data_IF_333246988221
#
_entry.id   IF_333246988221
#
_cell.length_a   1.000
_cell.length_b   1.000
_cell.length_c   1.000
_cell.angle_alpha   90.00
_cell.angle_beta   90.00
_cell.angle_gamma   90.00
#
_symmetry.space_group_name_H-M   'P 1'
#
loop_
_entity.id
_entity.type
_entity.pdbx_description
1 polymer ?
#
# COMPACT_ATOMS: atom_id res chain seq x y z
N UNK A 1 34.59 -30.73 -25.26
CA UNK A 1 34.41 -30.43 -24.06
C UNK A 1 33.97 -28.82 -24.51
N UNK A 2 32.84 -28.59 -24.39
CA UNK A 2 32.34 -27.20 -24.82
C UNK A 2 32.61 -26.56 -23.20
N UNK A 3 32.79 -25.25 -22.88
CA UNK A 3 32.49 -24.68 -21.92
C UNK A 3 31.40 -23.88 -22.46
N UNK A 4 30.31 -23.78 -21.40
CA UNK A 4 29.15 -23.23 -21.20
C UNK A 4 29.13 -21.75 -21.07
N UNK A 5 30.24 -21.44 -20.15
CA UNK A 5 30.09 -19.93 -18.96
C UNK A 5 31.83 -20.14 -18.90
N UNK A 6 32.40 -18.71 -18.72
CA UNK A 6 33.32 -18.41 -18.09
C UNK A 6 33.27 -17.13 -16.97
N UNK A 7 34.07 -16.86 -15.74
CA UNK A 7 33.98 -15.80 -14.84
C UNK A 7 35.44 -14.89 -15.13
N UNK A 8 35.13 -14.12 -15.47
CA UNK A 8 35.96 -13.10 -16.13
C UNK A 8 35.97 -11.56 -14.76
N UNK A 9 37.29 -10.89 -15.26
CA UNK A 9 37.21 -9.64 -14.88
C UNK A 9 35.68 -8.77 -15.57
N UNK A 10 34.86 -7.88 -14.78
CA UNK A 10 33.94 -7.67 -15.71
C UNK A 10 34.69 -6.18 -17.02
N UNK A 11 35.66 -5.30 -16.52
CA UNK A 11 35.96 -4.11 -17.75
C UNK A 11 36.39 -5.50 -19.21
N UNK A 12 37.31 -6.40 -18.34
CA UNK A 12 37.74 -7.81 -19.92
C UNK A 12 36.51 -7.94 -20.38
N UNK A 13 35.65 -8.69 -19.89
CA UNK A 13 34.05 -9.49 -20.53
C UNK A 13 33.78 -8.36 -21.35
N UNK A 14 33.35 -7.16 -20.60
CA UNK A 14 32.04 -5.87 -21.66
C UNK A 14 33.26 -5.51 -22.86
N UNK A 15 34.48 -5.26 -22.53
CA UNK A 15 35.27 -5.11 -24.10
C UNK A 15 35.44 -6.21 -24.79
N UNK A 16 34.97 -7.45 -24.78
CA UNK A 16 35.18 -8.55 -25.36
C UNK A 16 33.97 -8.79 -26.49
N UNK A 17 32.80 -8.52 -25.23
CA UNK A 17 31.36 -8.87 -25.64
C UNK A 17 31.24 -7.79 -26.56
N UNK A 18 31.43 -6.31 -26.26
CA UNK A 18 30.80 -4.93 -27.29
C UNK A 18 32.02 -5.36 -28.26
N UNK A 19 32.99 -5.79 -28.10
CA UNK A 19 33.91 -5.39 -29.19
C UNK A 19 34.80 -6.45 -30.53
N UNK A 20 34.84 -7.60 -29.55
CA UNK A 20 35.32 -8.85 -30.16
C UNK A 20 34.39 -9.51 -30.68
N UNK A 21 33.82 -10.62 -29.90
CA UNK A 21 32.79 -11.49 -29.58
C UNK A 21 31.02 -11.56 -29.04
N UNK A 22 30.73 -10.28 -30.68
CA UNK A 22 29.03 -10.27 -30.51
C UNK A 22 28.36 -11.06 -30.41
N UNK A 23 28.74 -12.32 -30.00
CA UNK A 23 27.70 -13.40 -30.07
C UNK A 23 27.64 -13.96 -28.49
N UNK A 24 28.05 -13.71 -28.05
CA UNK A 24 28.82 -13.54 -26.16
C UNK A 24 27.77 -12.62 -25.62
N UNK A 25 27.14 -13.09 -24.13
CA UNK A 25 26.81 -12.08 -23.90
C UNK A 25 27.31 -11.68 -22.03
N UNK A 26 27.15 -10.93 -21.42
CA UNK A 26 27.36 -10.90 -20.02
C UNK A 26 26.01 -11.22 -19.22
N UNK A 27 26.58 -12.63 -18.28
CA UNK A 27 25.22 -12.88 -17.15
C UNK A 27 25.22 -12.33 -15.87
N UNK A 28 24.28 -11.43 -15.44
CA UNK A 28 24.62 -11.42 -14.40
C UNK A 28 25.18 -10.31 -13.60
N UNK A 29 25.22 -9.82 -12.51
CA UNK A 29 25.66 -8.48 -11.51
C UNK A 29 27.09 -9.00 -11.22
N UNK A 30 28.03 -8.03 -11.02
CA UNK A 30 29.39 -8.61 -10.40
C UNK A 30 28.89 -8.92 -9.10
N UNK A 31 29.64 -10.23 -8.85
CA UNK A 31 29.76 -10.62 -7.56
C UNK A 31 30.54 -10.06 -6.57
N UNK A 32 31.79 -9.77 -6.76
CA UNK A 32 33.21 -9.36 -6.41
C UNK A 32 33.32 -7.68 -6.91
N UNK A 33 33.45 -6.96 -6.04
CA UNK A 33 34.28 -5.50 -6.44
C UNK A 33 35.71 -5.55 -5.66
N UNK A 34 36.88 -5.52 -6.78
CA UNK A 34 38.02 -5.26 -6.78
C UNK A 34 38.84 -4.15 -8.02
N UNK A 35 39.63 -4.04 -7.73
CA UNK A 35 40.37 -2.35 -8.22
C UNK A 35 41.58 -3.02 -8.61
N UNK A 36 42.11 -2.59 -9.55
CA UNK A 36 43.23 -2.81 -10.50
C UNK A 36 44.09 -1.81 -9.56
N UNK A 37 45.38 -2.25 -9.25
CA UNK A 37 46.57 -1.45 -8.62
C UNK A 37 47.58 -1.46 -9.42
N UNK A 38 48.47 -0.88 -9.33
CA UNK A 38 50.16 -0.52 -9.89
C UNK A 38 50.86 -1.46 -8.44
N UNK A 39 51.39 -2.17 -8.47
CA UNK A 39 52.03 -3.35 -7.39
C UNK A 39 53.33 -2.26 -7.22
N UNK A 40 53.77 -1.87 -6.31
CA UNK A 40 54.78 -1.01 -5.45
C UNK A 40 55.72 -2.00 -4.35
N UNK A 41 56.84 -1.78 -4.64
CA UNK A 41 57.44 -2.40 -3.38
C UNK A 41 57.52 -1.89 -1.98
N UNK A 42 57.90 -2.32 -1.16
CA UNK A 42 57.32 -1.88 1.07
C UNK A 42 58.64 -1.21 0.52
N UNK A 43 58.06 0.43 1.06
CA UNK A 43 59.40 1.44 1.21
C UNK A 43 59.79 2.05 0.08
N UNK A 44 58.98 1.70 -1.36
CA UNK A 44 59.41 2.58 -2.07
C UNK A 44 59.20 4.13 -1.64
N UNK A 45 60.46 4.92 -2.39
CA UNK A 45 60.08 6.62 -2.23
C UNK A 45 59.36 7.31 -2.70
N UNK A 46 58.84 7.02 -3.95
CA UNK A 46 58.10 7.18 -4.99
C UNK A 46 56.48 7.26 -4.71
N UNK A 47 56.06 6.36 -3.52
CA UNK A 47 54.55 6.00 -3.71
C UNK A 47 53.87 7.12 -3.11
N UNK A 48 54.13 7.95 -2.39
CA UNK A 48 53.31 9.07 -2.26
C UNK A 48 53.05 9.76 -3.82
N UNK A 49 54.31 10.19 -4.36
CA UNK A 49 54.24 11.04 -5.24
C UNK A 49 53.08 10.21 -7.01
N UNK A 50 53.17 8.98 -6.42
CA UNK A 50 52.44 8.14 -7.15
C UNK A 50 51.01 8.60 -6.98
N UNK A 51 50.62 8.13 -6.06
CA UNK A 51 49.48 8.42 -5.65
C UNK A 51 48.84 9.70 -5.57
N UNK A 52 49.82 10.57 -5.59
CA UNK A 52 48.84 11.75 -5.70
C UNK A 52 48.80 12.01 -7.24
N UNK A 53 49.62 11.76 -7.95
CA UNK A 53 49.59 11.83 -9.36
C UNK A 53 47.88 11.04 -9.92
N UNK A 54 48.12 9.46 -9.41
CA UNK A 54 47.12 9.10 -9.81
C UNK A 54 45.70 9.78 -9.31
N UNK A 55 45.71 9.82 -8.18
CA UNK A 55 44.60 11.31 -7.54
C UNK A 55 43.89 12.16 -9.11
N UNK A 56 45.14 13.14 -9.43
CA UNK A 56 44.93 14.32 -9.80
C UNK A 56 44.66 13.24 -11.35
N UNK A 57 44.91 12.38 -11.78
CA UNK A 57 44.45 11.82 -12.79
C UNK A 57 43.04 11.44 -13.00
N UNK A 58 42.97 10.90 -12.11
CA UNK A 58 41.47 10.71 -11.58
C UNK A 58 40.46 11.92 -11.63
N UNK A 59 40.87 12.85 -11.38
CA UNK A 59 39.99 14.25 -10.58
C UNK A 59 40.21 14.91 -12.11
N UNK A 60 40.84 15.13 -12.94
CA UNK A 60 41.12 15.29 -13.97
C UNK A 60 40.40 14.85 -15.29
N UNK A 61 39.51 13.98 -15.13
CA UNK A 61 38.82 13.28 -15.72
C UNK A 61 39.43 12.37 -17.53
N UNK A 62 40.78 11.91 -16.60
CA UNK A 62 41.53 12.02 -18.11
C UNK A 62 41.54 10.13 -18.36
N UNK A 63 41.44 9.25 -17.16
CA UNK A 63 41.21 8.36 -17.24
C UNK A 63 39.33 7.87 -18.04
N UNK A 64 38.53 8.50 -17.49
CA UNK A 64 37.36 8.39 -18.60
C UNK A 64 37.72 9.15 -20.15
N UNK A 65 38.57 9.95 -20.17
CA UNK A 65 38.47 10.07 -21.53
C UNK A 65 39.56 8.40 -22.50
N UNK A 66 40.51 8.14 -21.28
CA UNK A 66 41.15 7.11 -21.82
C UNK A 66 39.94 5.50 -21.78
N UNK A 67 38.80 5.63 -20.87
CA UNK A 67 38.14 4.40 -20.69
C UNK A 67 37.22 4.68 -22.04
N UNK A 68 36.77 5.92 -22.01
CA UNK A 68 35.79 6.19 -23.84
C UNK A 68 36.57 5.82 -24.82
N UNK A 69 37.43 6.39 -24.93
CA UNK A 69 38.42 6.39 -25.82
C UNK A 69 38.60 4.40 -26.49
N UNK A 70 38.84 3.87 -25.44
CA UNK A 70 39.47 2.12 -25.13
C UNK A 70 38.52 1.19 -25.20
N UNK A 71 37.38 1.67 -24.44
CA UNK A 71 36.19 0.58 -24.06
C UNK A 71 34.97 1.21 -24.45
N UNK A 72 34.88 2.33 -24.76
CA UNK A 72 33.42 3.48 -25.10
C UNK A 72 33.17 2.96 -26.73
N UNK A 73 33.80 2.44 -27.44
CA UNK A 73 33.52 1.71 -28.75
C UNK A 73 32.39 0.85 -28.56
N UNK A 74 31.18 0.31 -29.33
CA UNK A 74 30.75 -0.62 -29.49
C UNK A 74 30.80 -1.03 -31.10
N UNK A 75 31.39 -2.28 -31.66
CA UNK A 75 31.53 -2.28 -32.86
C UNK A 75 30.84 -3.39 -33.13
N UNK A 76 29.59 -4.18 -32.06
CA UNK A 76 28.75 -5.30 -32.53
C UNK A 76 26.69 -4.24 -32.64
N UNK A 77 26.50 -4.42 -33.72
CA UNK A 77 25.37 -3.82 -34.29
C UNK A 77 24.50 -4.90 -33.62
N UNK A 78 23.75 -4.41 -32.98
CA UNK A 78 22.63 -4.72 -31.90
C UNK A 78 21.24 -5.08 -33.18
N UNK A 79 21.38 -5.22 -33.96
CA UNK A 79 20.05 -5.35 -35.03
C UNK A 79 19.47 -6.86 -35.73
N UNK A 80 20.94 -7.81 -35.39
CA UNK A 80 20.36 -9.69 -36.28
C UNK A 80 20.05 -10.41 -35.00
N UNK A 81 20.27 -10.17 -34.02
CA UNK A 81 20.51 -11.11 -32.81
C UNK A 81 19.67 -10.82 -32.05
N UNK A 82 18.61 -9.79 -31.71
CA UNK A 82 17.36 -9.65 -30.89
C UNK A 82 15.88 -9.73 -31.98
N UNK A 83 15.94 -9.69 -33.69
CA UNK A 83 15.38 -9.89 -34.29
C UNK A 83 14.26 -11.23 -34.28
N UNK A 84 15.38 -12.11 -34.69
CA UNK A 84 15.56 -13.82 -34.71
C UNK A 84 14.66 -14.11 -33.13
N UNK A 85 15.15 -13.42 -31.70
CA UNK A 85 15.07 -13.80 -30.65
C UNK A 85 13.56 -13.69 -30.46
N UNK A 86 13.08 -12.46 -30.45
CA UNK A 86 11.71 -11.82 -30.00
C UNK A 86 10.83 -12.53 -30.63
N UNK A 87 10.83 -12.92 -32.47
CA UNK A 87 10.01 -13.49 -32.86
C UNK A 87 9.89 -15.14 -32.39
N UNK A 88 10.81 -15.35 -31.38
CA UNK A 88 11.03 -17.37 -30.89
C UNK A 88 10.22 -16.71 -29.49
N UNK A 89 10.56 -15.86 -28.96
CA UNK A 89 9.75 -15.80 -27.41
C UNK A 89 8.40 -15.49 -27.63
N UNK A 90 8.45 -14.02 -28.45
CA UNK A 90 6.72 -13.85 -28.67
C UNK A 90 5.93 -14.89 -28.79
N UNK A 91 6.14 -15.62 -30.23
CA UNK A 91 5.40 -16.70 -29.75
C UNK A 91 5.33 -17.68 -28.72
N UNK A 92 6.28 -17.84 -28.14
CA UNK A 92 6.53 -18.88 -27.26
C UNK A 92 5.71 -18.64 -25.93
N UNK A 93 5.51 -17.34 -25.42
CA UNK A 93 5.07 -16.62 -24.64
C UNK A 93 3.53 -16.75 -25.07
N UNK A 94 3.23 -16.11 -25.59
CA UNK A 94 1.61 -15.63 -26.29
C UNK A 94 0.94 -17.10 -26.57
N UNK A 95 1.61 -18.62 -26.28
CA UNK A 95 1.37 -19.95 -26.48
C UNK A 95 0.84 -20.51 -25.49
N UNK A 96 1.98 -20.21 -24.67
CA UNK A 96 1.74 -20.36 -23.04
C UNK A 96 0.30 -19.35 -22.32
N UNK A 97 0.04 -18.48 -23.03
CA UNK A 97 -0.88 -17.23 -21.91
C UNK A 97 -2.27 -17.96 -22.71
N UNK A 98 -2.24 -18.13 -24.08
CA UNK A 98 -3.78 -18.91 -24.42
C UNK A 98 -4.05 -19.99 -23.72
N UNK A 99 -2.45 -20.76 -23.17
CA UNK A 99 -2.67 -22.25 -22.67
C UNK A 99 -3.60 -22.31 -21.25
N UNK A 100 -2.97 -20.79 -20.54
CA UNK A 100 -3.47 -20.67 -19.36
C UNK A 100 -5.05 -20.37 -19.62
N UNK A 101 -5.07 -19.66 -19.93
CA UNK A 101 -6.30 -18.88 -20.23
C UNK A 101 -7.60 -20.00 -20.50
N UNK A 102 -6.80 -20.94 -21.73
CA UNK A 102 -8.14 -21.97 -21.79
C UNK A 102 -8.11 -22.75 -20.38
N UNK A 103 -7.42 -23.45 -20.05
CA UNK A 103 -7.10 -23.91 -18.46
C UNK A 103 -8.32 -23.54 -17.69
N UNK A 104 -7.56 -22.30 -17.22
CA UNK A 104 -8.25 -21.35 -16.48
C UNK A 104 -10.09 -20.90 -16.87
N UNK A 105 -10.51 -20.90 -18.13
CA UNK A 105 -11.93 -21.08 -18.73
C UNK A 105 -12.32 -22.40 -18.03
N UNK A 106 -11.86 -23.68 -18.64
CA UNK A 106 -11.90 -24.77 -18.31
C UNK A 106 -12.40 -25.08 -16.83
N UNK A 107 -11.23 -24.52 -15.79
CA UNK A 107 -11.72 -25.11 -14.74
C UNK A 107 -12.61 -24.09 -13.99
N UNK A 108 -13.21 -22.76 -14.81
CA UNK A 108 -13.86 -22.01 -14.28
C UNK A 108 -15.67 -22.82 -14.29
N UNK A 109 -15.54 -23.54 -15.73
CA UNK A 109 -16.95 -24.12 -16.08
C UNK A 109 -16.86 -25.55 -15.42
N UNK A 110 -15.74 -26.39 -14.78
CA UNK A 110 -16.06 -27.39 -13.94
C UNK A 110 -16.32 -26.56 -12.55
N UNK A 111 -15.68 -25.66 -12.06
CA UNK A 111 -15.94 -24.78 -10.65
C UNK A 111 -17.75 -24.39 -10.88
N UNK A 112 -18.25 -24.08 -12.15
CA UNK A 112 -19.40 -23.79 -12.13
C UNK A 112 -20.37 -24.86 -11.63
N UNK A 113 -19.87 -25.97 -12.68
CA UNK A 113 -20.50 -27.31 -12.69
C UNK A 113 -20.46 -27.98 -10.96
N UNK A 114 -19.44 -28.05 -10.50
CA UNK A 114 -19.30 -28.28 -9.07
C UNK A 114 -20.09 -27.37 -8.09
N UNK A 115 -20.03 -25.93 -8.32
CA UNK A 115 -20.90 -25.14 -7.23
C UNK A 115 -22.65 -25.39 -7.53
N UNK A 116 -22.80 -25.69 -8.71
CA UNK A 116 -24.54 -26.18 -8.78
C UNK A 116 -24.87 -27.46 -8.24
N UNK A 117 -23.69 -28.66 -8.85
CA UNK A 117 -23.76 -29.89 -8.43
C UNK A 117 -23.76 -30.18 -6.39
N UNK A 118 -22.63 -29.26 -6.07
CA UNK A 118 -22.80 -29.06 -4.48
C UNK A 118 -24.25 -28.19 -3.99
N UNK A 119 -25.01 -27.51 -4.18
CA UNK A 119 -25.84 -26.55 -4.05
C UNK A 119 -27.40 -27.40 -4.16
N UNK A 120 -27.13 -28.76 -5.53
CA UNK A 120 -27.99 -29.51 -5.59
C UNK A 120 -27.59 -30.93 -4.34
N UNK A 121 -26.98 -30.93 -4.39
CA UNK A 121 -26.17 -32.56 -3.25
C UNK A 121 -26.85 -31.58 -1.60
N UNK A 122 -26.72 -29.85 -1.06
CA UNK A 122 -26.88 -29.82 0.02
C UNK A 122 -28.21 -29.31 0.28
N UNK A 123 -29.03 -29.75 -1.29
CA UNK A 123 -30.67 -29.50 -1.01
C UNK A 123 -31.09 -30.48 -0.64
N UNK A 124 -30.12 -31.81 -1.28
CA UNK A 124 -30.95 -33.14 -1.20
C UNK A 124 -30.22 -33.84 -0.06
N UNK A 125 -29.46 -33.53 0.76
CA UNK A 125 -29.06 -33.41 2.16
C UNK A 125 -29.41 -32.59 3.17
N UNK A 126 -30.51 -31.79 2.99
CA UNK A 126 -31.11 -31.35 3.95
C UNK A 126 -32.58 -32.13 3.70
N UNK A 127 -33.08 -32.37 3.17
CA UNK A 127 -34.12 -33.28 3.12
C UNK A 127 -33.69 -34.74 4.16
N UNK A 128 -32.31 -35.33 3.78
CA UNK A 128 -32.13 -36.50 4.17
C UNK A 128 -31.80 -36.70 5.90
N UNK A 129 -31.17 -35.33 6.36
CA UNK A 129 -30.47 -35.18 7.76
C UNK A 129 -31.65 -34.48 8.38
N UNK A 130 -32.71 -34.97 8.92
CA UNK A 130 -33.25 -34.61 10.13
C UNK A 130 -32.70 -35.99 11.00
N UNK A 131 -32.23 -35.50 12.09
CA UNK A 131 -31.70 -36.98 13.37
C UNK A 131 -29.92 -36.75 13.04
N UNK A 132 -29.28 -36.17 13.09
CA UNK A 132 -28.27 -36.56 14.29
C UNK A 132 -27.22 -35.69 14.73
N UNK A 133 -27.72 -34.51 15.80
CA UNK A 133 -26.96 -34.18 16.54
C UNK A 133 -25.82 -35.28 17.53
N UNK A 134 -24.49 -34.85 16.53
CA UNK A 134 -23.42 -34.77 17.30
C UNK A 134 -22.79 -33.88 17.74
N UNK A 135 -23.12 -34.04 19.49
CA UNK A 135 -22.22 -33.33 20.50
C UNK A 135 -21.25 -32.53 20.14
N UNK A 136 -20.50 -32.19 19.56
CA UNK A 136 -19.09 -31.45 19.38
C UNK A 136 -19.22 -30.15 20.47
N UNK A 137 -18.50 -30.24 21.67
CA UNK A 137 -18.76 -28.68 22.24
C UNK A 137 -18.33 -27.61 21.77
N UNK A 138 -19.29 -26.70 20.95
CA UNK A 138 -19.76 -25.85 20.12
C UNK A 138 -19.27 -24.73 20.68
N UNK A 139 -18.34 -24.04 21.43
CA UNK A 139 -18.13 -22.82 21.51
C UNK A 139 -17.66 -21.82 21.13
N UNK A 140 -18.46 -21.46 19.58
CA UNK A 140 -18.19 -20.92 18.36
C UNK A 140 -18.55 -19.54 19.11
N UNK A 141 -17.91 -18.44 19.23
CA UNK A 141 -17.98 -17.27 19.41
C UNK A 141 -19.43 -16.57 18.95
N UNK A 142 -20.59 -16.16 19.51
CA UNK A 142 -21.68 -15.52 18.54
C UNK A 142 -21.88 -14.33 19.07
N UNK A 143 -22.35 -13.45 17.93
CA UNK A 143 -22.57 -12.19 17.76
C UNK A 143 -24.12 -11.66 17.57
N UNK A 144 -24.89 -11.13 18.66
CA UNK A 144 -25.96 -10.67 18.35
C UNK A 144 -26.07 -9.22 18.16
N UNK A 145 -26.75 -8.67 17.23
CA UNK A 145 -27.04 -7.17 16.46
C UNK A 145 -28.90 -6.93 16.80
N UNK A 146 -29.27 -6.17 17.11
CA UNK A 146 -30.60 -6.35 17.40
C UNK A 146 -30.59 -4.22 17.16
N UNK A 147 -31.76 -3.91 16.59
CA UNK A 147 -32.11 -2.57 16.02
C UNK A 147 -30.84 -1.88 15.74
N UNK A 148 -29.97 -2.32 14.85
CA UNK A 148 -28.79 -1.05 14.85
C UNK A 148 -28.89 -0.59 12.97
N UNK A 149 -29.89 -1.48 12.07
CA UNK A 149 -29.92 -1.42 10.72
C UNK A 149 -30.72 0.16 10.45
N UNK A 150 -31.14 0.44 11.47
CA UNK A 150 -31.57 2.27 11.14
C UNK A 150 -30.65 3.12 11.60
N UNK A 151 -29.42 2.64 12.40
CA UNK A 151 -29.32 3.87 12.48
C UNK A 151 -27.78 4.07 12.28
N UNK A 152 -27.08 2.95 11.25
CA UNK A 152 -26.19 2.55 10.34
C UNK A 152 -25.94 3.93 9.20
N UNK A 153 -24.99 4.17 9.16
CA UNK A 153 -24.58 4.98 7.84
C UNK A 153 -24.34 3.93 6.55
N UNK A 154 -24.41 4.77 5.81
CA UNK A 154 -24.27 3.88 4.51
C UNK A 154 -23.00 2.82 4.64
N UNK A 155 -22.00 3.38 4.77
CA UNK A 155 -20.39 2.57 5.11
C UNK A 155 -20.45 1.84 6.23
N UNK A 156 -21.37 2.54 7.27
CA UNK A 156 -21.30 1.12 8.52
C UNK A 156 -21.95 0.29 8.01
N UNK A 157 -23.27 0.18 7.47
CA UNK A 157 -24.15 -1.01 6.78
C UNK A 157 -23.34 -1.36 5.68
N UNK A 158 -22.65 -1.04 4.97
CA UNK A 158 -21.95 -2.13 4.01
C UNK A 158 -20.78 -2.44 4.26
N UNK A 159 -20.10 -2.29 5.79
CA UNK A 159 -19.13 -2.24 6.69
C UNK A 159 -19.96 -3.85 7.06
N UNK A 160 -21.15 -3.74 8.03
CA UNK A 160 -21.95 -4.79 8.56
C UNK A 160 -22.34 -6.22 7.34
N UNK A 161 -22.77 -5.81 6.63
CA UNK A 161 -22.86 -6.89 5.41
C UNK A 161 -21.60 -7.27 5.18
N UNK A 162 -20.52 -6.77 5.02
CA UNK A 162 -19.32 -7.53 4.01
C UNK A 162 -18.91 -8.60 5.53
N UNK A 163 -18.83 -7.94 6.78
CA UNK A 163 -19.14 -8.73 8.08
C UNK A 163 -19.81 -10.30 8.01
N UNK A 164 -21.23 -9.94 8.48
CA UNK A 164 -22.51 -10.98 7.93
C UNK A 164 -22.14 -11.80 6.70
N UNK A 165 -21.34 -11.62 5.55
CA UNK A 165 -21.22 -12.04 4.65
C UNK A 165 -19.91 -13.31 4.58
N UNK A 166 -19.43 -12.58 5.33
CA UNK A 166 -17.84 -13.69 5.81
C UNK A 166 -18.43 -14.87 6.95
N UNK A 167 -19.03 -14.13 8.24
CA UNK A 167 -19.06 -14.64 9.19
C UNK A 167 -21.04 -15.11 9.37
N UNK A 168 -20.93 -15.41 8.56
CA UNK A 168 -22.81 -16.07 8.25
C UNK A 168 -23.18 -16.81 9.46
N UNK A 169 -22.35 -17.85 10.24
CA UNK A 169 -22.75 -18.60 10.91
C UNK A 169 -22.17 -17.91 13.38
N UNK A 170 -21.61 -16.68 12.93
CA UNK A 170 -21.31 -16.51 13.94
C UNK A 170 -22.22 -14.85 14.22
N UNK A 171 -22.30 -14.31 13.24
CA UNK A 171 -23.15 -13.04 13.43
C UNK A 171 -24.59 -13.02 13.37
N UNK A 172 -25.72 -12.69 13.99
CA UNK A 172 -26.81 -12.79 13.98
C UNK A 172 -27.46 -11.28 14.23
N UNK A 173 -28.01 -10.52 12.56
CA UNK A 173 -28.55 -9.35 12.81
C UNK A 173 -30.16 -9.15 12.83
N UNK A 174 -30.50 -8.70 13.67
CA UNK A 174 -32.51 -8.80 14.11
C UNK A 174 -32.27 -7.34 13.85
N UNK A 175 -33.47 -6.91 12.44
CA UNK A 175 -33.53 -5.60 12.55
C UNK A 175 -34.83 -5.16 13.74
N UNK A 176 -35.42 -5.78 14.19
CA UNK A 176 -36.30 -5.39 15.28
C UNK A 176 -36.57 -5.84 16.59
N UNK A 177 -36.69 -5.41 17.27
CA UNK A 177 -36.75 -5.76 18.53
C UNK A 177 -37.99 -6.89 18.88
N UNK A 178 -39.40 -6.84 18.29
CA UNK A 178 -40.24 -7.55 18.30
C UNK A 178 -39.66 -9.02 17.84
N UNK A 179 -38.72 -9.37 17.20
CA UNK A 179 -38.38 -10.54 16.56
C UNK A 179 -37.58 -11.74 17.21
N UNK A 180 -36.96 -10.37 18.21
CA UNK A 180 -35.89 -11.36 19.16
C UNK A 180 -36.31 -12.21 20.16
N UNK A 181 -35.73 -13.34 20.48
CA UNK A 181 -36.01 -14.08 21.81
C UNK A 181 -34.90 -14.92 21.99
N UNK A 182 -34.81 -14.15 23.40
CA UNK A 182 -33.31 -15.11 23.85
C UNK A 182 -33.87 -16.44 24.12
N UNK A 183 -34.34 -17.07 24.12
CA UNK A 183 -34.91 -18.51 24.70
C UNK A 183 -34.39 -19.02 23.05
N UNK A 184 -34.33 -18.52 22.11
CA UNK A 184 -34.34 -19.16 20.73
C UNK A 184 -32.53 -18.94 19.85
N UNK A 185 -31.70 -18.36 21.31
CA UNK A 185 -30.29 -18.74 21.24
C UNK A 185 -29.74 -19.67 21.70
N UNK A 186 -28.42 -19.79 20.85
CA UNK A 186 -27.56 -20.77 21.10
C UNK A 186 -27.50 -20.78 22.70
N UNK A 187 -26.94 -21.62 23.69
CA UNK A 187 -27.01 -21.44 25.33
C UNK A 187 -26.01 -20.61 25.94
N UNK A 188 -25.28 -19.83 24.46
CA UNK A 188 -23.35 -18.96 25.00
C UNK A 188 -23.79 -17.95 23.93
N UNK A 189 -24.41 -16.95 24.48
CA UNK A 189 -23.89 -15.47 23.35
C UNK A 189 -22.71 -15.15 23.74
N UNK A 190 -21.87 -14.76 23.11
CA UNK A 190 -20.28 -13.91 23.40
C UNK A 190 -20.76 -12.49 23.71
N UNK A 191 -20.88 -12.05 22.62
CA UNK A 191 -21.54 -10.52 22.54
C UNK A 191 -22.28 -9.65 21.77
N UNK A 192 -22.97 -9.07 22.22
CA UNK A 192 -24.36 -8.42 22.44
C UNK A 192 -24.22 -7.19 22.23
N UNK A 193 -24.72 -6.61 20.52
CA UNK A 193 -25.15 -5.42 20.22
C UNK A 193 -26.04 -4.67 20.14
N UNK A 194 -26.51 -3.67 20.89
CA UNK A 194 -27.93 -3.02 20.82
C UNK A 194 -28.12 -1.66 20.18
N UNK A 195 -29.37 -0.87 20.34
CA UNK A 195 -29.93 0.35 20.47
C UNK A 195 -30.07 0.58 21.49
N UNK A 196 -29.81 1.96 22.35
CA UNK A 196 -29.93 2.36 23.48
C UNK A 196 -31.94 1.91 24.11
N UNK A 197 -32.39 1.77 23.21
CA UNK A 197 -33.69 2.01 23.20
C UNK A 197 -34.04 -0.03 23.60
N UNK A 198 -33.33 -0.23 22.90
CA UNK A 198 -33.47 -2.10 23.21
C UNK A 198 -33.06 -2.26 24.33
N UNK A 199 -31.48 -1.60 24.95
CA UNK A 199 -31.18 -1.51 26.09
C UNK A 199 -31.81 -1.06 27.35
N UNK A 200 -32.60 -0.06 27.15
CA UNK A 200 -33.48 0.29 28.41
C UNK A 200 -34.42 -1.01 28.62
N UNK A 201 -35.07 -1.51 27.74
CA UNK A 201 -36.15 -2.94 27.67
C UNK A 201 -35.66 -3.80 28.41
N UNK A 202 -34.08 -4.17 28.25
CA UNK A 202 -33.64 -5.00 29.21
C UNK A 202 -33.45 -4.47 30.36
N UNK A 203 -34.37 -5.57 31.33
CA UNK A 203 -34.29 -5.61 32.75
C UNK A 203 -33.08 -5.39 33.52
N UNK A 204 -32.11 -6.24 32.86
CA UNK A 204 -30.76 -6.76 33.13
C UNK A 204 -30.24 -7.95 32.63
N UNK A 205 -28.71 -7.82 31.89
CA UNK A 205 -28.18 -8.67 31.56
C UNK A 205 -28.41 -9.74 31.19
N UNK A 206 -28.48 -10.17 30.14
CA UNK A 206 -28.92 -12.11 30.54
C UNK A 206 -27.46 -12.88 30.39
N UNK A 207 -27.88 -13.82 31.27
CA UNK A 207 -26.73 -14.97 31.88
C UNK A 207 -25.56 -15.67 30.88
N UNK A 208 -26.21 -15.20 29.57
CA UNK A 208 -26.03 -16.08 28.64
C UNK A 208 -25.29 -15.10 27.57
N UNK A 209 -25.17 -13.93 28.44
CA UNK A 209 -24.35 -12.95 27.56
C UNK A 209 -22.60 -12.45 27.91
N UNK A 210 -21.95 -12.58 27.30
CA UNK A 210 -20.62 -12.29 27.90
C UNK A 210 -20.05 -10.61 28.11
N UNK A 211 -20.80 -9.77 27.14
CA UNK A 211 -20.63 -8.49 26.59
C UNK A 211 -21.46 -7.83 26.09
N UNK A 212 -22.30 -6.39 26.35
CA UNK A 212 -23.24 -5.38 25.77
C UNK A 212 -22.91 -4.78 25.56
N UNK A 213 -22.81 -4.25 24.34
CA UNK A 213 -22.27 -2.49 23.45
C UNK A 213 -23.54 -2.23 22.69
N UNK A 214 -23.91 -0.78 23.39
CA UNK A 214 -24.43 -0.35 23.15
C UNK A 214 -24.48 1.03 21.98
N UNK A 215 -25.69 1.46 21.21
CA UNK A 215 -25.67 2.53 20.33
C UNK A 215 -26.03 3.48 21.45
N UNK A 216 -25.46 4.35 21.59
CA UNK A 216 -26.20 5.37 22.91
C UNK A 216 -26.60 6.41 22.01
N UNK A 217 -27.93 7.17 21.81
CA UNK A 217 -28.21 8.41 21.00
C UNK A 217 -28.10 9.68 21.83
N UNK A 218 -28.23 9.41 23.62
CA UNK A 218 -27.57 10.67 24.12
C UNK A 218 -26.54 10.75 24.40
N UNK A 219 -25.75 11.62 23.84
CA UNK A 219 -24.23 12.29 24.00
C UNK A 219 -23.60 12.10 25.56
N UNK A 220 -24.52 12.34 26.14
CA UNK A 220 -23.97 12.48 27.48
C UNK A 220 -23.67 11.03 28.46
N UNK A 221 -24.02 9.83 28.14
CA UNK A 221 -24.19 9.11 28.41
C UNK A 221 -23.02 7.98 27.54
N UNK A 222 -22.55 8.47 26.66
CA UNK A 222 -21.47 8.09 26.02
C UNK A 222 -20.07 7.62 26.77
N UNK A 223 -19.85 6.64 26.68
CA UNK A 223 -18.13 6.41 27.84
C UNK A 223 -17.22 5.69 26.98
N UNK A 224 -17.35 5.28 25.34
CA UNK A 224 -16.94 4.48 24.42
C UNK A 224 -15.98 3.54 25.31
N UNK A 225 -16.29 2.92 25.93
CA UNK A 225 -16.24 1.42 26.28
C UNK A 225 -17.49 0.51 25.84
N UNK A 226 -18.72 0.58 26.91
CA UNK A 226 -19.84 0.23 26.86
C UNK A 226 -20.72 0.35 25.66
N UNK A 227 -20.57 2.45 26.24
CA UNK A 227 -21.83 3.22 25.13
C UNK A 227 -20.90 4.12 23.85
N UNK A 228 -21.45 3.98 22.96
CA UNK A 228 -21.02 4.63 21.21
C UNK A 228 -21.73 5.80 20.80
N UNK A 229 -21.31 6.75 20.24
CA UNK A 229 -21.98 7.49 19.80
C UNK A 229 -22.94 7.39 18.29
N UNK A 230 -21.91 6.79 17.99
CA UNK A 230 -21.88 6.36 16.34
C UNK A 230 -21.91 5.17 15.70
N UNK A 231 -22.99 4.61 14.65
CA UNK A 231 -22.85 3.50 14.25
C UNK A 231 -21.77 2.97 13.81
N UNK A 232 -20.66 3.88 13.18
CA UNK A 232 -19.62 3.95 12.69
C UNK A 232 -18.68 3.04 13.83
N UNK A 233 -18.36 3.64 14.69
CA UNK A 233 -17.53 3.60 16.28
C UNK A 233 -17.85 1.61 16.49
N UNK A 234 -19.67 1.74 16.51
CA UNK A 234 -19.84 0.49 16.99
C UNK A 234 -19.78 -0.67 15.91
N UNK A 235 -19.61 -0.72 14.54
CA UNK A 235 -19.28 -1.68 13.68
C UNK A 235 -18.18 -1.55 13.50
N UNK A 236 -16.81 -0.98 14.08
CA UNK A 236 -15.31 -1.00 14.05
C UNK A 236 -15.32 -1.88 15.33
N UNK A 237 -15.82 -1.56 16.53
CA UNK A 237 -15.70 -2.26 17.65
C UNK A 237 -16.04 -3.90 17.13
N UNK A 238 -17.59 -4.15 16.58
CA UNK A 238 -17.55 -5.21 16.40
C UNK A 238 -16.76 -6.00 15.45
N UNK A 239 -16.30 -5.29 14.15
CA UNK A 239 -14.90 -5.99 13.89
C UNK A 239 -14.06 -6.33 14.82
N UNK A 240 -13.34 -5.48 15.91
CA UNK A 240 -12.33 -6.18 16.43
C UNK A 240 -12.65 -6.94 17.19
N UNK A 241 -13.69 -7.10 17.69
CA UNK A 241 -14.50 -8.54 18.97
C UNK A 241 -14.13 -9.29 17.70
N UNK A 242 -14.66 -9.03 16.92
CA UNK A 242 -14.30 -10.60 15.69
C UNK A 242 -12.96 -11.26 15.83
N UNK A 243 -12.51 -9.85 15.62
CA UNK A 243 -10.64 -10.28 15.62
C UNK A 243 -10.80 -10.96 16.31
N UNK A 244 -9.95 -10.31 17.90
CA UNK A 244 -10.08 -11.20 19.31
C UNK A 244 -10.23 -12.13 19.46
N UNK A 245 -11.95 -12.83 19.12
CA UNK A 245 -12.48 -13.87 19.38
C UNK A 245 -11.83 -14.61 18.75
N UNK A 246 -11.78 -14.80 17.29
CA UNK A 246 -11.35 -15.47 16.38
C UNK A 246 -9.82 -16.17 16.03
N UNK A 247 -8.80 -15.22 17.11
CA UNK A 247 -7.48 -15.17 17.57
C UNK A 247 -7.48 -15.89 18.49
N UNK A 248 -8.56 -15.44 19.33
CA UNK A 248 -8.41 -16.65 20.98
C UNK A 248 -8.54 -18.21 20.22
N UNK A 249 -9.95 -18.41 19.34
CA UNK A 249 -10.57 -19.99 19.19
C UNK A 249 -9.06 -20.33 18.61
N UNK A 250 -8.70 -19.78 17.48
CA UNK A 250 -7.39 -20.30 16.73
C UNK A 250 -5.84 -20.94 17.96
N UNK A 251 -6.21 -19.94 18.53
CA UNK A 251 -5.34 -20.08 19.89
C UNK A 251 -5.57 -21.27 20.58
N UNK A 252 -6.47 -21.48 20.99
CA UNK A 252 -7.32 -22.58 21.69
C UNK A 252 -6.92 -24.07 20.79
N UNK A 253 -7.22 -23.96 19.51
CA UNK A 253 -7.11 -24.76 18.58
C UNK A 253 -5.71 -25.18 18.19
N UNK A 254 -4.70 -24.06 18.18
CA UNK A 254 -3.35 -24.53 17.80
C UNK A 254 -3.05 -25.33 19.04
N UNK A 255 -3.00 -25.01 20.64
CA UNK A 255 -3.05 -25.15 21.89
C UNK A 255 -3.81 -26.98 21.86
N UNK A 256 -4.67 -26.73 21.31
CA UNK A 256 -5.27 -28.70 21.08
C UNK A 256 -4.59 -29.63 20.27
N UNK A 257 -3.78 -28.83 19.30
CA UNK A 257 -3.20 -30.08 18.57
C UNK A 257 -4.12 -30.21 17.03
N UNK A 258 -5.21 -29.48 16.80
CA UNK A 258 -5.73 -28.89 15.82
C UNK A 258 -5.70 -27.49 14.70
N UNK A 259 -4.62 -28.22 14.70
CA UNK A 259 -3.98 -26.78 13.39
C UNK A 259 -4.38 -26.86 12.47
N UNK A 260 -5.47 -27.22 11.55
CA UNK A 260 -6.23 -27.00 10.37
C UNK A 260 -7.07 -26.04 10.92
N UNK A 261 -7.81 -25.87 12.16
CA UNK A 261 -8.88 -25.27 12.46
C UNK A 261 -8.51 -23.85 13.22
N UNK A 262 -7.01 -23.98 13.55
CA UNK A 262 -5.89 -22.99 14.48
C UNK A 262 -5.76 -22.03 12.99
N UNK A 263 -5.56 -22.59 11.63
CA UNK A 263 -4.78 -22.10 10.20
C UNK A 263 -6.53 -21.65 9.77
N UNK A 264 -7.49 -22.31 9.82
CA UNK A 264 -8.72 -21.55 9.40
C UNK A 264 -9.31 -20.46 9.83
N UNK A 265 -9.14 -20.55 10.79
CA UNK A 265 -9.61 -19.09 11.80
C UNK A 265 -8.95 -18.05 11.90
N UNK A 266 -7.61 -18.32 11.57
CA UNK A 266 -6.39 -17.14 10.91
C UNK A 266 -6.90 -16.30 9.74
N UNK A 267 -7.65 -17.57 8.85
CA UNK A 267 -7.74 -17.07 7.54
C UNK A 267 -8.88 -16.43 7.45
N UNK A 268 -9.84 -16.81 8.11
CA UNK A 268 -11.20 -15.89 8.16
C UNK A 268 -11.01 -14.81 8.88
N UNK A 269 -10.11 -14.72 10.05
CA UNK A 269 -9.74 -12.95 10.48
C UNK A 269 -8.79 -11.92 9.28
N UNK A 270 -8.02 -12.41 8.48
CA UNK A 270 -7.34 -11.98 7.53
C UNK A 270 -7.93 -11.55 6.41
N UNK A 271 -9.50 -12.29 5.94
CA UNK A 271 -10.15 -12.05 5.07
C UNK A 271 -11.02 -11.03 5.29
N UNK A 272 -11.64 -11.09 6.61
CA UNK A 272 -12.23 -10.01 7.02
C UNK A 272 -11.51 -8.87 6.98
N UNK A 273 -10.51 -8.34 7.72
CA UNK A 273 -10.14 -7.41 7.83
C UNK A 273 -9.73 -6.89 6.25
N UNK A 274 -9.03 -7.44 5.57
CA UNK A 274 -9.06 -6.91 3.78
C UNK A 274 -10.06 -6.71 2.83
N UNK A 275 -11.10 -7.47 3.81
CA UNK A 275 -12.51 -6.74 2.84
C UNK A 275 -13.31 -5.67 3.29
N UNK A 276 -12.92 -5.63 4.80
CA UNK A 276 -13.16 -3.91 5.51
C UNK A 276 -12.41 -2.85 4.91
N UNK A 277 -11.33 -3.10 4.61
CA UNK A 277 -10.54 -2.52 4.52
C UNK A 277 -10.63 -2.19 2.96
N UNK A 278 -11.09 -2.73 2.29
CA UNK A 278 -11.52 -2.68 0.64
C UNK A 278 -12.78 -1.87 0.95
N UNK A 279 -13.68 -2.15 1.36
CA UNK A 279 -15.05 -1.51 1.38
C UNK A 279 -15.00 0.01 2.34
N UNK A 280 -14.17 0.34 3.05
CA UNK A 280 -13.74 1.39 3.40
C UNK A 280 -13.04 2.12 2.58
N UNK A 281 -11.86 2.14 1.65
CA UNK A 281 -11.81 2.59 0.76
C UNK A 281 -12.68 3.01 -0.55
N UNK A 282 -13.66 2.38 -0.88
CA UNK A 282 -14.68 2.44 -1.66
C UNK A 282 -15.55 3.68 -1.14
N UNK A 283 -16.11 3.82 -0.67
CA UNK A 283 -16.49 4.64 0.15
C UNK A 283 -16.03 5.66 0.55
N UNK A 284 -14.51 6.14 1.03
CA UNK A 284 -13.48 7.36 0.90
C UNK A 284 -13.28 7.39 -0.15
N UNK A 285 -12.95 7.23 -1.56
CA UNK A 285 -13.50 7.04 -2.99
C UNK A 285 -14.68 8.19 -3.55
N UNK A 286 -15.44 7.39 -3.06
CA UNK A 286 -16.84 8.16 -3.48
C UNK A 286 -16.88 9.52 -3.33
N UNK A 287 -17.01 9.86 -1.87
CA UNK A 287 -16.63 10.78 -1.09
C UNK A 287 -15.97 12.51 -1.81
N UNK A 288 -14.65 11.52 -2.31
CA UNK A 288 -13.90 12.63 -2.66
C UNK A 288 -14.31 13.29 -3.77
N UNK A 289 -14.81 12.16 -4.51
CA UNK A 289 -15.77 12.27 -6.01
C UNK A 289 -16.76 13.21 -6.01
N UNK A 290 -17.48 13.45 -4.92
CA UNK A 290 -18.64 14.16 -4.99
C UNK A 290 -18.36 15.49 -4.67
N UNK A 291 -17.01 15.98 -3.85
CA UNK A 291 -16.95 17.08 -2.93
C UNK A 291 -15.68 18.00 -3.78
N UNK A 292 -15.11 17.59 -4.86
CA UNK A 292 -13.91 18.22 -5.71
C UNK A 292 -14.43 19.48 -5.87
N UNK A 293 -15.63 19.97 -6.15
CA UNK A 293 -15.94 21.38 -6.33
C UNK A 293 -15.61 22.43 -5.52
N UNK A 294 -14.98 22.36 -4.25
CA UNK A 294 -14.70 23.14 -3.36
C UNK A 294 -13.74 22.88 -2.67
N UNK A 295 -12.70 21.75 -2.41
CA UNK A 295 -12.02 21.37 -1.38
C UNK A 295 -10.73 21.83 -2.34
N UNK A 296 -10.04 22.60 -1.42
CA UNK A 296 -8.46 22.78 -1.72
C UNK A 296 -7.56 21.71 -1.76
N UNK A 297 -7.18 21.13 -2.83
CA UNK A 297 -6.58 20.41 -3.17
C UNK A 297 -5.46 20.46 -2.94
N UNK A 298 -4.56 19.67 -2.00
CA UNK A 298 -3.32 19.65 -1.87
C UNK A 298 -2.76 18.64 -2.85
N UNK A 299 -1.63 18.85 -3.20
CA UNK A 299 -0.61 18.69 -4.67
C UNK A 299 0.59 18.56 -3.89
N UNK A 300 1.36 17.76 -4.27
CA UNK A 300 3.27 17.56 -3.97
C UNK A 300 3.62 17.52 -5.31
N UNK A 301 4.46 18.30 -5.94
CA UNK A 301 4.79 18.85 -7.38
C UNK A 301 6.92 18.55 -7.09
N UNK A 302 7.01 17.95 -7.85
CA UNK A 302 8.85 17.78 -8.02
C UNK A 302 9.16 18.30 -9.34
N UNK A 303 9.88 19.95 -9.37
CA UNK A 303 10.50 20.47 -10.75
C UNK A 303 11.86 19.90 -10.52
N UNK A 304 12.05 18.61 -11.10
CA UNK A 304 13.03 17.87 -11.06
C UNK A 304 14.37 18.20 -12.31
N UNK A 305 15.59 18.21 -12.03
CA UNK A 305 16.39 18.41 -13.22
C UNK A 305 16.86 17.34 -14.27
N UNK A 306 17.04 17.65 -15.24
CA UNK A 306 16.96 16.41 -16.34
C UNK A 306 18.27 15.18 -16.22
N UNK A 307 18.90 15.75 -15.45
CA UNK A 307 20.14 15.06 -15.07
C UNK A 307 20.03 13.73 -14.14
N UNK A 308 19.21 13.44 -13.22
CA UNK A 308 18.90 12.58 -11.82
C UNK A 308 17.97 11.67 -12.21
N UNK A 309 18.70 10.57 -11.10
CA UNK A 309 17.64 9.34 -11.59
C UNK A 309 16.23 9.01 -11.57
N UNK A 310 15.38 8.61 -12.00
CA UNK A 310 13.88 8.22 -11.32
C UNK A 310 13.21 7.63 -10.07
N UNK A 311 14.58 7.10 -9.92
CA UNK A 311 14.57 5.89 -8.31
C UNK A 311 13.93 6.75 -7.39
N UNK A 312 14.48 8.05 -6.67
CA UNK A 312 13.82 8.47 -5.93
C UNK A 312 12.57 9.17 -5.91
N UNK A 313 12.19 9.70 -6.97
CA UNK A 313 10.55 10.38 -7.37
C UNK A 313 9.68 9.88 -7.13
N UNK A 314 10.07 7.84 -7.65
CA UNK A 314 9.27 6.52 -7.72
C UNK A 314 9.09 6.32 -6.35
N UNK A 315 10.12 6.33 -5.47
CA UNK A 315 10.37 6.27 -3.71
C UNK A 315 9.34 7.28 -3.28
N UNK A 316 8.94 8.10 -3.96
CA UNK A 316 8.66 9.53 -2.93
C UNK A 316 6.86 9.30 -3.44
N UNK A 317 7.07 9.32 -4.54
CA UNK A 317 5.69 8.91 -5.12
C UNK A 317 4.87 7.76 -4.57
N UNK A 318 5.52 6.76 -4.34
CA UNK A 318 4.90 5.65 -3.66
C UNK A 318 4.47 5.83 -2.31
N UNK A 319 5.64 6.76 -1.36
CA UNK A 319 5.10 6.90 -0.28
C UNK A 319 4.22 7.91 0.12
N UNK A 320 4.05 8.77 -0.32
CA UNK A 320 2.94 10.30 -0.21
C UNK A 320 1.78 10.25 -1.72
N UNK A 321 1.59 8.66 -2.25
CA UNK A 321 0.30 8.64 -3.30
C UNK A 321 -1.05 8.46 -2.15
N UNK A 322 -0.41 7.91 -1.51
CA UNK A 322 -2.15 7.73 -0.48
C UNK A 322 -2.31 8.95 0.90
N UNK A 323 -1.41 9.56 0.82
CA UNK A 323 -1.78 10.81 1.45
C UNK A 323 -1.89 12.11 0.62
N UNK A 324 -0.86 12.92 0.04
CA UNK A 324 -1.39 13.75 -1.03
C UNK A 324 -1.50 13.40 -2.53
N UNK A 325 -2.56 13.16 -3.50
CA UNK A 325 -2.79 12.88 -4.45
C UNK A 325 -3.79 14.03 -5.64
N UNK A 326 -3.47 14.68 -6.72
CA UNK A 326 -1.77 13.88 -7.15
C UNK A 326 -0.38 14.42 -6.88
N UNK A 327 0.48 12.89 -7.13
CA UNK A 327 1.79 13.78 -7.19
C UNK A 327 2.14 13.96 -8.66
N UNK A 328 2.73 15.24 -9.03
CA UNK A 328 3.05 15.11 -10.23
C UNK A 328 4.74 15.58 -10.28
N UNK A 329 5.49 15.47 -11.53
CA UNK A 329 6.45 15.74 -11.69
C UNK A 329 7.20 16.22 -12.81
N UNK A 330 7.47 17.27 -13.05
CA UNK A 330 8.21 18.20 -13.72
C UNK A 330 9.50 17.95 -14.48
N UNK A 331 10.17 17.70 -15.84
CA UNK A 331 11.70 18.04 -16.00
C UNK A 331 11.84 19.65 -16.63
N UNK A 332 10.76 20.67 -17.33
CA UNK A 332 10.99 21.41 -17.44
C UNK A 332 10.53 22.79 -16.63
N UNK A 333 11.07 23.61 -16.79
CA UNK A 333 10.75 24.95 -15.83
C UNK A 333 9.02 25.27 -16.71
N UNK A 334 9.49 25.92 -18.03
CA UNK A 334 8.37 25.88 -19.11
C UNK A 334 7.02 25.27 -18.63
N UNK A 335 7.05 24.07 -18.83
CA UNK A 335 6.02 23.16 -18.48
C UNK A 335 4.84 23.33 -16.89
N UNK A 336 6.00 23.54 -16.18
CA UNK A 336 5.48 23.65 -14.77
C UNK A 336 5.19 24.91 -14.60
N UNK A 337 5.53 26.12 -15.15
CA UNK A 337 5.27 27.55 -14.72
C UNK A 337 3.98 27.80 -16.11
N UNK A 338 3.77 26.88 -16.80
CA UNK A 338 2.20 27.17 -17.73
C UNK A 338 1.22 26.23 -16.93
N UNK A 339 1.68 25.21 -15.98
CA UNK A 339 0.64 24.06 -15.17
C UNK A 339 0.51 25.13 -13.94
N UNK A 340 1.44 25.76 -13.34
CA UNK A 340 1.05 26.66 -12.43
C UNK A 340 0.02 28.10 -12.58
N UNK A 341 -0.21 28.02 -13.79
CA UNK A 341 -0.41 29.01 -14.62
C UNK A 341 -2.14 28.87 -14.47
N UNK A 342 -2.65 27.81 -15.16
CA UNK A 342 -3.69 27.28 -14.69
C UNK A 342 -4.49 26.51 -13.68
N UNK A 343 -2.96 26.85 -12.66
CA UNK A 343 -3.84 26.59 -11.72
C UNK A 343 -3.93 26.97 -10.22
N UNK A 344 -3.85 28.50 -10.60
CA UNK A 344 -3.54 29.66 -9.51
C UNK A 344 -4.68 29.49 -8.64
N UNK A 345 -5.60 29.47 -8.46
CA UNK A 345 -6.96 29.77 -7.51
C UNK A 345 -7.52 28.35 -6.82
N UNK A 346 -6.61 27.11 -7.22
CA UNK A 346 -7.25 25.51 -6.35
C UNK A 346 -6.52 24.70 -5.55
N UNK A 347 -5.28 25.08 -5.63
CA UNK A 347 -4.27 24.05 -5.14
C UNK A 347 -3.50 25.01 -4.20
N UNK A 348 -3.27 24.11 -3.03
CA UNK A 348 -1.87 24.06 -2.12
C UNK A 348 -0.92 23.52 -2.12
N UNK A 349 0.26 23.96 -2.79
CA UNK A 349 1.28 23.44 -3.61
C UNK A 349 2.53 22.95 -3.00
N UNK A 350 2.82 21.97 -2.46
CA UNK A 350 4.35 21.49 -1.60
C UNK A 350 5.26 20.83 -3.16
N UNK A 351 6.37 22.19 -3.05
CA UNK A 351 6.87 21.89 -4.34
C UNK A 351 8.57 21.74 -3.51
N UNK A 352 8.78 20.54 -4.33
CA UNK A 352 10.04 20.05 -3.94
C UNK A 352 11.09 20.77 -5.73
N UNK A 353 12.09 21.46 -5.74
CA UNK A 353 13.17 21.86 -6.33
C UNK A 353 14.56 21.02 -6.60
N UNK A 354 14.95 20.91 -7.65
CA UNK A 354 16.73 19.74 -7.45
C UNK A 354 17.17 21.38 -7.14
N UNK A 355 18.30 21.46 -6.31
CA UNK A 355 19.25 22.67 -6.35
C UNK A 355 19.87 23.54 -7.71
N UNK A 356 19.86 22.30 -8.98
CA UNK A 356 19.95 22.99 -10.01
C UNK A 356 19.60 24.23 -10.97
N UNK A 357 18.61 24.54 -10.38
CA UNK A 357 17.31 25.83 -10.22
C UNK A 357 18.15 27.23 -9.64
N UNK A 358 18.17 28.57 -10.57
CA UNK A 358 18.63 29.61 -10.07
C UNK A 358 17.52 30.06 -8.69
N UNK A 359 18.42 30.31 -7.95
CA UNK A 359 17.29 31.36 -6.58
C UNK A 359 16.51 32.16 -6.86
N UNK A 360 17.15 32.84 -8.40
CA UNK A 360 15.53 33.83 -8.45
C UNK A 360 14.86 33.39 -8.99
N UNK A 361 14.38 32.05 -10.06
CA UNK A 361 13.92 30.99 -10.05
C UNK A 361 12.79 31.07 -8.71
N UNK A 362 13.19 30.44 -7.88
CA UNK A 362 12.50 30.15 -6.77
C UNK A 362 12.14 31.19 -5.88
N UNK A 363 12.92 32.40 -6.04
CA UNK A 363 12.25 33.79 -5.53
C UNK A 363 10.66 33.65 -5.90
N UNK A 364 10.70 34.40 -7.43
CA UNK A 364 9.76 33.99 -8.02
C UNK A 364 8.26 32.90 -7.80
N UNK A 365 8.76 31.56 -7.21
CA UNK A 365 7.90 30.91 -6.93
C UNK A 365 7.37 31.29 -5.15
N UNK A 366 8.07 31.87 -4.58
CA UNK A 366 7.64 32.16 -2.69
C UNK A 366 6.65 33.41 -3.15
N UNK A 367 6.61 34.33 -4.19
CA UNK A 367 5.60 34.92 -4.14
C UNK A 367 4.26 34.50 -4.53
N UNK A 368 4.04 33.28 -5.48
CA UNK A 368 2.92 32.59 -5.31
C UNK A 368 2.32 32.39 -3.84
N UNK A 369 1.10 32.48 -4.17
CA UNK A 369 -0.11 32.31 -2.75
C UNK A 369 -0.41 31.18 -2.36
N UNK A 370 -0.57 30.59 -4.02
CA UNK A 370 -0.52 28.88 -4.11
C UNK A 370 0.15 27.67 -3.53
N UNK A 371 1.68 28.18 -3.85
CA UNK A 371 2.52 27.80 -3.30
C UNK A 371 2.71 27.71 -1.87
N UNK A 372 2.73 26.69 -0.87
CA UNK A 372 2.62 26.80 0.65
C UNK A 372 4.30 26.61 1.13
N UNK A 373 4.99 25.57 0.65
CA UNK A 373 6.15 25.40 1.04
C UNK A 373 6.94 24.91 -0.13
N UNK A 374 8.45 24.98 -0.21
CA UNK A 374 9.07 24.53 -0.93
C UNK A 374 10.60 23.92 -0.39
N UNK A 375 10.71 22.78 -1.01
CA UNK A 375 11.65 22.28 -0.01
C UNK A 375 12.79 22.03 -1.50
N UNK A 376 14.00 22.30 -1.12
CA UNK A 376 15.32 22.80 -1.89
C UNK A 376 15.85 21.63 -1.66
N UNK A 377 15.97 20.32 -2.96
CA UNK A 377 16.93 18.92 -2.74
C UNK A 377 18.19 18.71 -3.48
N UNK A 378 19.10 18.34 -2.87
CA UNK A 378 20.34 17.96 -4.06
C UNK A 378 21.59 18.09 -3.04
N UNK A 379 22.63 17.82 -3.84
CA UNK A 379 23.75 18.31 -2.60
C UNK A 379 24.45 20.12 -2.89
N UNK A 380 24.10 20.19 -1.70
CA UNK A 380 24.50 21.89 -1.37
C UNK A 380 26.17 22.39 -1.75
N UNK A 381 26.31 23.26 -2.48
CA UNK A 381 27.67 23.31 -2.31
C UNK A 381 27.62 25.04 -1.76
N UNK A 382 26.90 25.05 -1.13
CA UNK A 382 26.51 26.56 -0.51
C UNK A 382 26.26 26.65 0.66
N UNK A 383 26.58 27.45 2.17
CA UNK A 383 26.43 27.24 3.46
C UNK A 383 24.96 27.55 4.00
N UNK A 384 24.39 28.64 3.14
CA UNK A 384 23.50 29.54 3.88
C UNK A 384 22.08 29.39 3.63
N UNK A 385 21.50 28.27 2.86
CA UNK A 385 20.03 27.93 3.11
C UNK A 385 19.86 26.39 3.24
N UNK A 386 18.65 25.97 4.47
CA UNK A 386 17.89 24.49 4.35
C UNK A 386 17.88 23.90 3.00
N UNK A 387 19.31 23.29 2.44
CA UNK A 387 19.42 22.33 1.65
C UNK A 387 19.18 21.08 2.00
N UNK A 388 18.35 20.04 1.88
CA UNK A 388 18.02 18.73 2.03
C UNK A 388 18.91 17.82 1.15
N UNK A 389 19.93 17.13 1.46
CA UNK A 389 21.06 16.83 0.67
C UNK A 389 20.94 14.83 1.02
N UNK A 390 19.64 14.83 2.24
CA UNK A 390 19.69 13.46 2.43
C UNK A 390 17.93 12.81 2.29
N UNK A 391 17.67 11.82 0.92
CA UNK A 391 16.47 11.47 0.98
C UNK A 391 15.14 11.17 2.40
N UNK A 392 16.06 10.69 3.39
CA UNK A 392 14.99 10.72 4.62
C UNK A 392 14.62 12.18 5.20
N UNK A 393 15.70 12.66 4.84
CA UNK A 393 15.27 13.81 5.60
C UNK A 393 14.43 14.61 5.04
N UNK A 394 14.01 14.48 3.33
CA UNK A 394 13.24 15.07 3.07
C UNK A 394 11.99 14.73 2.86
N UNK A 395 12.08 13.60 3.36
CA UNK A 395 10.85 12.49 3.68
C UNK A 395 10.13 13.27 5.17
N UNK A 396 11.28 13.04 5.77
CA UNK A 396 10.50 13.85 7.33
C UNK A 396 9.99 15.42 7.15
N UNK A 397 10.52 16.24 6.58
CA UNK A 397 10.22 17.35 6.55
C UNK A 397 9.16 17.53 5.95
N UNK A 398 9.19 16.62 4.54
CA UNK A 398 7.56 16.99 3.76
C UNK A 398 6.23 16.44 4.64
N UNK A 399 6.58 15.27 5.25
CA UNK A 399 5.47 14.40 6.48
C UNK A 399 5.23 15.53 7.45
N UNK A 400 6.17 16.32 7.96
CA UNK A 400 6.15 17.13 9.38
C UNK A 400 5.40 18.28 8.74
N UNK A 401 5.43 19.08 7.22
CA UNK A 401 4.82 20.19 7.02
C UNK A 401 3.78 19.78 6.67
N UNK A 402 2.96 18.85 5.84
CA UNK A 402 2.18 18.04 5.19
C UNK A 402 1.16 18.22 6.85
N UNK A 403 1.64 17.24 7.76
CA UNK A 403 0.71 17.21 8.71
C UNK A 403 0.43 18.67 9.37
N UNK A 404 1.11 19.82 9.24
CA UNK A 404 1.04 20.57 9.74
C UNK A 404 0.08 21.73 9.30
N UNK A 405 0.23 21.68 7.62
CA UNK A 405 -1.06 22.04 6.71
C UNK A 405 -2.31 21.21 7.18
N UNK A 406 -2.29 20.22 7.22
CA UNK A 406 -3.62 19.82 7.41
C UNK A 406 -4.29 19.97 8.94
N UNK A 407 -3.27 19.79 9.61
CA UNK A 407 -3.83 20.38 11.08
C UNK A 407 -4.69 21.81 11.18
N UNK A 408 -3.51 22.65 10.32
CA UNK A 408 -4.45 24.22 10.40
C UNK A 408 -5.58 24.05 9.24
N UNK A 409 -5.99 23.42 8.24
CA UNK A 409 -7.23 23.07 7.57
C UNK A 409 -7.97 22.75 8.20
N UNK A 410 -7.65 21.70 9.40
CA UNK A 410 -8.74 21.14 10.13
C UNK A 410 -9.02 22.11 11.17
N UNK A 411 -8.15 22.82 11.50
CA UNK A 411 -8.36 23.92 12.87
C UNK A 411 -9.42 24.84 11.95
N UNK A 412 -9.13 25.22 10.64
CA UNK A 412 -9.97 26.21 10.12
C UNK A 412 -11.01 25.61 9.49
N UNK A 413 -11.45 24.52 9.26
CA UNK A 413 -12.84 24.20 9.13
C UNK A 413 -13.47 23.85 10.21
N UNK A 414 -12.99 23.62 11.76
CA UNK A 414 -13.91 23.44 12.98
C UNK A 414 -14.34 25.03 13.00
N UNK A 415 -13.64 26.10 13.18
CA UNK A 415 -13.93 27.28 13.11
C UNK A 415 -15.51 27.80 12.09
N UNK A 416 -15.34 27.46 11.02
CA UNK A 416 -16.28 27.88 10.01
C UNK A 416 -17.40 27.01 10.22
N UNK A 417 -17.41 25.64 10.97
CA UNK A 417 -18.20 24.91 11.34
C UNK A 417 -18.90 25.30 12.64
N UNK A 418 -18.56 25.96 13.59
CA UNK A 418 -18.26 26.82 14.82
C UNK A 418 -19.71 28.22 14.45
N UNK A 419 -19.01 28.88 12.87
CA UNK A 419 -19.73 30.23 12.70
C UNK A 419 -20.88 29.83 11.71
N UNK A 420 -21.37 28.65 11.47
CA UNK A 420 -22.53 28.05 10.27
C UNK A 420 -23.64 27.59 11.76
#
# INVERSE_FOLDING_TARGET
>A
DYIDATLWSNISSTYHVNNMYCELMTVGVAFSHSFYQIPVKRGWLYKADLDSHILSFMESAEIDRISAKWFGRCNCSTTSLFDARTDTVAKRTLSQIFITIALISIMSILIHFWSRRNYFISIMTRISRKDSIINLPTTSTQFVLIDLSTHLNELASAMLETMCSLAKDSIFNFENDSDFDFDKLPKKITILFVSSKFAATMKSKPDQVERVFILEEDKSRVDNQERFATGKDLIFLLADEIYRCYNKEAKAYSESGDLIKANLKKEEVSRIHSELKKTHQRFFRRDITINTSTSTLTRLIWLKSKLKDDVETKRLINLFDEIVSPFSVFANLSDFCEYLHEHETFAHIFLIIDTDYDDLVVADFHKRSNIKIICRYGQSSSKNETTIDNYPELCLHLTHDLITHYNKLGTAYTLIKKSA
#
